data_IF_158489437458
#
_entry.id   IF_158489437458
#
_cell.length_a   1.000
_cell.length_b   1.000
_cell.length_c   1.000
_cell.angle_alpha   90.00
_cell.angle_beta   90.00
_cell.angle_gamma   90.00
#
_symmetry.space_group_name_H-M   'P 1'
#
loop_
_entity.id
_entity.type
_entity.pdbx_description
1 polymer ?
#
# COMPACT_ATOMS: atom_id res chain seq x y z
N UNK A 1 1.35 -22.37 -4.09
CA UNK A 1 1.67 -20.98 -4.27
C UNK A 1 1.91 -20.14 -5.19
N UNK A 2 3.01 -20.27 -5.23
CA UNK A 2 4.54 -19.68 -5.93
C UNK A 2 4.55 -20.23 -7.70
N UNK A 3 3.82 -20.97 -7.83
CA UNK A 3 3.66 -21.31 -9.33
C UNK A 3 2.04 -20.71 -9.63
N UNK A 4 1.25 -20.58 -8.65
CA UNK A 4 -0.05 -19.95 -9.39
C UNK A 4 0.16 -17.96 -9.42
N UNK A 5 0.85 -17.56 -8.60
CA UNK A 5 1.38 -16.61 -9.04
C UNK A 5 2.18 -16.30 -9.83
N UNK A 6 3.26 -17.25 -10.47
CA UNK A 6 4.54 -16.99 -11.24
C UNK A 6 3.07 -17.15 -13.19
N UNK A 7 2.29 -17.68 -13.04
CA UNK A 7 1.26 -17.87 -14.01
C UNK A 7 0.58 -16.72 -14.23
N UNK A 8 0.22 -16.41 -13.13
CA UNK A 8 -0.67 -14.99 -12.78
C UNK A 8 0.15 -13.51 -13.25
N UNK A 9 -0.98 -12.98 -14.47
CA UNK A 9 -0.08 -12.18 -15.04
C UNK A 9 0.08 -10.49 -14.01
N UNK A 10 -1.43 -10.53 -13.13
CA UNK A 10 -1.43 -9.64 -12.30
C UNK A 10 -0.69 -9.18 -11.27
N UNK A 11 -0.47 -10.50 -10.80
CA UNK A 11 0.37 -10.68 -9.74
C UNK A 11 1.85 -10.23 -9.60
N UNK A 12 2.35 -10.95 -10.97
CA UNK A 12 3.58 -10.21 -11.45
C UNK A 12 4.00 -8.85 -11.62
N UNK A 13 3.19 -8.36 -12.16
CA UNK A 13 2.83 -6.40 -12.49
C UNK A 13 3.13 -6.38 -11.00
N UNK A 14 1.97 -6.94 -10.01
CA UNK A 14 2.07 -6.27 -8.29
C UNK A 14 3.31 -6.34 -7.61
N UNK A 15 4.08 -7.32 -8.26
CA UNK A 15 5.24 -7.16 -7.25
C UNK A 15 6.16 -6.93 -7.69
N UNK A 16 5.97 -6.22 -8.51
CA UNK A 16 7.23 -5.06 -9.09
C UNK A 16 7.85 -3.77 -8.23
N UNK A 17 6.63 -3.91 -7.46
CA UNK A 17 6.62 -2.65 -6.40
C UNK A 17 7.16 -3.64 -5.10
N UNK A 18 8.32 -2.46 -4.45
CA UNK A 18 9.32 -2.82 -3.89
C UNK A 18 8.32 -3.18 -2.29
N UNK A 19 9.25 -4.44 -1.70
CA UNK A 19 8.15 -5.07 -0.69
C UNK A 19 6.97 -5.72 -0.91
N UNK A 20 6.49 -5.52 -1.86
CA UNK A 20 5.24 -6.71 -2.26
C UNK A 20 5.57 -8.07 -2.80
N UNK A 21 5.40 -9.01 -2.00
CA UNK A 21 5.89 -10.49 -2.11
C UNK A 21 4.66 -11.47 -2.81
N UNK A 22 4.82 -12.20 -3.14
CA UNK A 22 3.75 -13.29 -4.06
C UNK A 22 2.12 -13.54 -2.85
N UNK A 23 2.59 -13.72 -1.33
CA UNK A 23 1.74 -13.59 -0.58
C UNK A 23 0.87 -12.69 -0.67
N UNK A 24 1.53 -11.29 -0.55
CA UNK A 24 1.19 -9.87 -0.45
C UNK A 24 0.11 -9.77 -1.99
N UNK A 25 0.99 -9.92 -3.25
CA UNK A 25 0.05 -10.03 -4.46
C UNK A 25 -1.17 -11.02 -4.36
N UNK A 26 -0.61 -12.49 -3.70
CA UNK A 26 -2.28 -12.92 -4.36
C UNK A 26 -3.50 -12.64 -3.32
N UNK A 27 -3.31 -12.30 -2.06
CA UNK A 27 -4.22 -11.74 -0.97
C UNK A 27 -4.93 -10.27 -1.50
N UNK A 28 -4.11 -9.32 -1.83
CA UNK A 28 -4.24 -8.20 -2.30
C UNK A 28 -5.69 -8.40 -3.32
N UNK A 29 -4.74 -9.06 -4.43
CA UNK A 29 -5.96 -9.55 -5.98
C UNK A 29 -7.47 -10.09 -5.42
N UNK A 30 -7.15 -11.22 -4.59
CA UNK A 30 -7.94 -12.37 -4.16
C UNK A 30 -9.20 -10.86 -3.40
N UNK A 31 -8.32 -9.89 -2.21
CA UNK A 31 -9.61 -9.20 -1.45
C UNK A 31 -10.06 -8.15 -2.58
N UNK A 32 -9.65 -7.45 -3.61
CA UNK A 32 -10.20 -6.22 -4.63
C UNK A 32 -11.22 -7.39 -5.80
N UNK A 33 -10.90 -8.37 -6.46
CA UNK A 33 -11.20 -8.99 -6.69
C UNK A 33 -11.76 -8.53 -8.23
N UNK A 34 -12.37 -7.09 -8.53
CA UNK A 34 -12.29 -6.51 -9.79
C UNK A 34 -11.82 -4.87 -9.20
N UNK A 35 -10.92 -4.10 -9.90
CA UNK A 35 -10.34 -2.99 -9.91
C UNK A 35 -11.86 -2.07 -10.42
N UNK A 36 -12.41 -2.50 -11.10
CA UNK A 36 -12.91 -1.23 -11.50
C UNK A 36 -14.10 -1.02 -10.48
N UNK A 37 -14.77 -1.75 -9.84
CA UNK A 37 -15.83 -1.82 -8.57
C UNK A 37 -15.33 -0.27 -7.76
N UNK A 38 -13.81 0.26 -7.74
CA UNK A 38 -13.68 1.45 -7.27
C UNK A 38 -13.97 3.11 -8.13
N UNK A 39 -14.77 3.44 -8.06
CA UNK A 39 -14.73 4.67 -8.54
C UNK A 39 -13.20 5.87 -8.00
N UNK A 40 -12.72 5.47 -6.85
CA UNK A 40 -11.62 5.88 -7.24
C UNK A 40 -10.69 4.98 -6.16
N UNK A 41 -9.08 5.02 -6.64
CA UNK A 41 -8.10 4.05 -6.06
C UNK A 41 -7.90 4.29 -4.75
N UNK A 42 -8.06 5.85 -4.09
CA UNK A 42 -7.91 6.00 -2.98
C UNK A 42 -9.38 5.42 -1.85
N UNK A 43 -10.53 4.70 -2.47
CA UNK A 43 -11.51 4.12 -1.70
C UNK A 43 -10.31 2.78 -0.83
N UNK A 44 -9.52 2.47 -1.73
CA UNK A 44 -9.06 0.87 -1.60
C UNK A 44 -8.57 0.67 -0.14
N UNK A 45 -8.37 2.01 0.24
CA UNK A 45 -7.04 2.14 1.40
C UNK A 45 -8.24 1.90 2.39
N UNK A 46 -9.88 2.49 2.18
CA UNK A 46 -10.73 2.29 3.25
C UNK A 46 -11.35 1.46 3.15
N UNK A 47 -11.80 0.51 2.30
CA UNK A 47 -12.25 -0.66 2.21
C UNK A 47 -11.28 -2.00 2.92
N UNK A 48 -9.68 -1.87 3.26
CA UNK A 48 -8.57 -2.80 3.64
C UNK A 48 -8.40 -1.99 4.62
N UNK A 49 -9.64 -1.12 5.57
CA UNK A 49 -9.52 -0.61 6.78
C UNK A 49 -8.38 0.31 7.53
N UNK A 50 -7.22 0.36 6.61
CA UNK A 50 -5.75 1.36 6.58
C UNK A 50 -6.36 2.91 6.63
N UNK A 51 -7.53 3.00 6.78
CA UNK A 51 -7.84 4.70 6.47
C UNK A 51 -8.31 4.73 9.02
N UNK A 52 -7.94 6.42 9.20
CA UNK A 52 -8.66 6.64 10.04
C UNK A 52 -10.85 5.92 10.46
N UNK A 53 -10.96 5.32 11.45
CA UNK A 53 -12.53 5.54 11.93
C UNK A 53 -12.78 7.10 11.95
N UNK A 54 -14.34 7.56 11.34
CA UNK A 54 -14.44 8.60 11.36
C UNK A 54 -15.81 8.12 12.10
N UNK A 55 -16.11 8.71 12.99
CA UNK A 55 -17.45 9.03 13.92
C UNK A 55 -17.78 10.66 13.21
N UNK A 56 -18.82 10.68 12.91
CA UNK A 56 -19.39 11.88 12.26
C UNK A 56 -21.03 11.75 12.39
N UNK A 57 -21.50 12.92 13.21
CA UNK A 57 -23.24 12.96 13.63
C UNK A 57 -23.43 14.44 13.70
N UNK A 58 -24.05 14.92 12.71
CA UNK A 58 -24.51 16.15 12.50
C UNK A 58 -23.61 17.39 13.05
N UNK A 59 -23.54 18.00 14.53
CA UNK A 59 -22.39 18.81 14.57
C UNK A 59 -20.89 18.13 15.19
N UNK A 60 -20.92 17.10 15.08
CA UNK A 60 -19.65 15.58 15.14
C UNK A 60 -19.03 15.92 14.74
N UNK A 61 -17.82 15.94 14.45
CA UNK A 61 -16.63 14.66 12.93
C UNK A 61 -15.44 14.59 13.89
N UNK A 62 -15.24 13.39 14.56
CA UNK A 62 -14.56 12.74 15.01
C UNK A 62 -13.61 12.08 14.51
N UNK A 63 -11.86 12.38 14.08
CA UNK A 63 -11.34 11.19 13.49
C UNK A 63 -10.89 10.47 14.63
N UNK A 64 -10.83 9.57 14.66
CA UNK A 64 -10.24 7.88 15.67
C UNK A 64 -8.79 7.37 15.25
N UNK A 65 -9.31 6.03 16.18
CA UNK A 65 -7.79 5.19 15.29
C UNK A 65 -8.29 4.78 13.70
N UNK A 66 -6.81 3.72 13.18
CA UNK A 66 -7.40 3.23 11.92
C UNK A 66 -8.20 2.54 12.50
N UNK A 67 -9.02 2.18 11.11
CA UNK A 67 -10.68 1.29 11.30
C UNK A 67 -10.55 0.24 11.44
N UNK A 68 -9.37 -0.59 10.72
CA UNK A 68 -9.60 -2.05 10.73
C UNK A 68 -10.79 -2.82 10.06
N UNK A 69 -11.42 -2.11 9.52
CA UNK A 69 -13.00 -2.43 9.01
C UNK A 69 -12.48 -3.16 7.69
N UNK A 70 -13.00 -4.29 7.13
CA UNK A 70 -12.15 -4.99 6.20
C UNK A 70 -11.26 -6.08 6.42
N UNK A 71 -10.93 -6.77 4.99
CA UNK A 71 -10.15 -7.97 5.38
C UNK A 71 -9.00 -8.02 6.30
N UNK A 72 -8.46 -8.55 7.24
CA UNK A 72 -7.51 -8.84 7.72
C UNK A 72 -6.18 -9.17 7.25
N UNK A 73 -6.15 -10.26 6.50
CA UNK A 73 -5.15 -10.76 5.78
C UNK A 73 -4.69 -9.77 5.10
N UNK A 74 -5.05 -9.19 4.23
CA UNK A 74 -4.92 -7.91 3.10
C UNK A 74 -3.95 -6.89 3.95
N UNK A 75 -5.16 -6.75 5.31
CA UNK A 75 -4.12 -5.43 5.69
C UNK A 75 -2.69 -5.85 6.18
N UNK A 76 -2.80 -7.29 7.31
CA UNK A 76 -1.61 -7.36 7.25
C UNK A 76 -0.51 -7.53 6.59
N UNK A 77 -1.10 -8.57 5.20
CA UNK A 77 0.08 -8.54 4.10
C UNK A 77 0.44 -7.26 3.68
N UNK A 78 -0.50 -6.61 3.51
CA UNK A 78 0.22 -4.52 3.06
C UNK A 78 1.12 -4.14 4.34
N UNK A 79 0.90 -4.35 5.45
CA UNK A 79 1.61 -3.89 6.59
C UNK A 79 2.99 -4.69 6.73
N UNK A 80 2.46 -6.13 6.37
CA UNK A 80 4.15 -6.77 6.30
C UNK A 80 4.85 -6.04 4.80
N UNK A 81 4.84 -5.86 4.07
CA UNK A 81 5.10 -5.44 2.27
C UNK A 81 5.25 -3.78 3.03
N UNK A 82 4.50 -2.82 3.32
CA UNK A 82 5.00 -1.64 4.21
C UNK A 82 6.86 -1.81 5.04
N UNK A 83 6.30 -2.45 6.19
CA UNK A 83 7.55 -3.05 6.70
C UNK A 83 8.61 -3.22 5.48
N UNK A 84 8.64 -4.48 5.12
CA UNK A 84 9.58 -4.88 4.33
C UNK A 84 10.43 -3.35 3.35
N UNK A 85 9.54 -2.77 2.31
CA UNK A 85 9.93 -2.08 1.97
C UNK A 85 10.48 -0.37 2.65
N UNK A 86 10.41 -0.50 4.20
CA UNK A 86 11.19 0.86 5.00
C UNK A 86 12.74 0.33 5.14
N UNK A 87 12.34 -1.16 5.47
CA UNK A 87 13.73 -2.05 5.87
C UNK A 87 14.31 -2.94 5.70
N UNK A 88 13.49 -3.28 4.78
CA UNK A 88 14.62 -4.92 3.56
C UNK A 88 14.78 -3.94 2.64
N UNK A 89 14.37 -3.39 1.71
CA UNK A 89 14.54 -2.56 -0.16
C UNK A 89 15.55 -1.98 0.49
N UNK A 90 16.84 -2.35 -0.37
CA UNK A 90 18.01 -1.18 -0.62
C UNK A 90 17.58 -0.27 -1.74
N UNK A 91 16.88 -0.61 -2.87
CA UNK A 91 16.71 0.10 -3.46
C UNK A 91 16.02 1.33 -3.54
N UNK A 92 15.89 2.57 -4.14
CA UNK A 92 15.22 3.48 -4.13
C UNK A 92 14.15 4.03 -4.21
N UNK A 93 13.24 4.40 -3.53
CA UNK A 93 12.25 4.49 -4.46
C UNK A 93 11.37 6.17 -3.21
N UNK A 94 10.18 7.05 -4.62
CA UNK A 94 9.91 8.29 -4.14
C UNK A 94 8.87 7.89 -2.97
N UNK A 95 7.99 6.46 -3.15
CA UNK A 95 7.43 6.10 -1.63
C UNK A 95 8.20 5.70 -0.43
N UNK A 96 9.82 4.87 -0.30
CA UNK A 96 10.93 4.87 0.59
C UNK A 96 11.11 6.47 1.67
N UNK A 97 11.59 7.26 0.22
CA UNK A 97 11.76 8.36 0.74
C UNK A 97 10.46 9.00 1.20
N UNK A 98 9.64 9.29 0.92
CA UNK A 98 8.28 9.25 1.41
C UNK A 98 8.27 8.62 3.27
N UNK A 99 8.17 7.33 3.15
CA UNK A 99 8.25 7.04 4.23
C UNK A 99 8.92 7.05 5.40
N UNK A 100 10.37 7.06 4.74
CA UNK A 100 11.16 7.16 5.74
C UNK A 100 11.12 8.85 6.48
N UNK A 101 10.97 9.94 5.84
CA UNK A 101 10.27 11.42 6.04
C UNK A 101 9.14 11.31 7.17
N UNK A 102 8.15 10.28 7.39
CA UNK A 102 6.96 10.09 8.14
C UNK A 102 8.04 9.99 9.31
N UNK A 103 8.61 8.05 8.99
CA UNK A 103 9.21 8.08 9.93
C UNK A 103 10.05 8.85 10.92
N UNK A 104 10.70 9.40 10.52
CA UNK A 104 11.84 10.86 10.93
C UNK A 104 10.58 11.32 11.86
N UNK A 105 9.33 11.88 11.96
CA UNK A 105 8.60 12.86 11.93
C UNK A 105 7.52 12.29 13.14
N UNK A 106 7.38 10.98 13.21
CA UNK A 106 6.05 10.54 13.51
C UNK A 106 6.54 8.94 14.18
N UNK A 107 7.41 8.95 14.08
CA UNK A 107 8.15 7.57 14.39
C UNK A 107 7.52 5.69 13.09
N UNK A 108 8.29 4.67 13.40
CA UNK A 108 8.31 3.88 12.59
C UNK A 108 6.95 3.07 12.29
N UNK A 109 6.62 2.85 13.63
CA UNK A 109 4.69 1.88 13.31
C UNK A 109 3.85 3.08 12.90
N UNK A 110 3.86 4.64 13.09
CA UNK A 110 2.67 5.28 11.97
C UNK A 110 3.56 5.06 10.81
N UNK A 111 4.57 5.24 10.23
CA UNK A 111 5.30 4.91 8.99
C UNK A 111 4.48 3.91 8.10
N UNK A 112 4.44 2.66 8.66
CA UNK A 112 4.34 1.79 8.09
C UNK A 112 2.81 1.42 7.72
N UNK A 113 2.19 2.15 8.80
CA UNK A 113 0.58 2.03 8.25
C UNK A 113 0.34 3.28 7.24
N UNK A 114 1.03 4.67 6.82
CA UNK A 114 0.93 5.20 6.09
C UNK A 114 1.45 4.89 4.80
N UNK A 115 2.38 4.34 4.50
CA UNK A 115 2.80 3.39 3.55
C UNK A 115 2.39 2.19 2.82
N UNK A 116 1.84 1.31 3.93
CA UNK A 116 0.36 0.65 3.65
C UNK A 116 -0.57 0.56 3.06
N UNK A 117 -1.36 1.85 3.54
CA UNK A 117 -2.19 2.54 2.88
C UNK A 117 -1.97 3.58 1.36
N UNK A 118 -1.02 3.86 1.55
CA UNK A 118 -0.25 4.44 0.07
C UNK A 118 0.06 3.66 -1.03
N UNK A 119 0.71 2.13 -0.79
CA UNK A 119 0.71 1.22 -1.38
C UNK A 119 -0.38 0.59 -2.08
N UNK A 120 -1.46 0.13 -1.03
CA UNK A 120 -2.56 0.11 -1.64
C UNK A 120 -3.48 0.98 -2.48
N UNK A 121 -2.96 1.61 -2.40
CA UNK A 121 -3.68 2.77 -3.72
C UNK A 121 -2.68 2.75 -4.95
N UNK A 122 -1.82 2.35 -4.74
CA UNK A 122 -0.63 2.08 -5.84
C UNK A 122 -0.48 1.27 -6.48
N UNK A 123 -1.06 0.13 -5.78
CA UNK A 123 -1.18 -1.47 -6.37
C UNK A 123 -2.47 -1.65 -7.06
N UNK A 124 -4.01 -0.60 -6.73
CA UNK A 124 -4.80 -0.72 -7.06
C UNK A 124 -4.79 0.00 -8.66
N UNK A 125 -3.96 1.11 -8.51
CA UNK A 125 -3.86 1.66 -9.97
C UNK A 125 -2.69 1.51 -11.34
N UNK A 126 -1.74 0.58 -10.20
CA UNK A 126 -1.06 -0.23 -11.61
C UNK A 126 -1.55 -1.84 -11.94
N UNK A 127 -2.85 -2.26 -10.87
CA UNK A 127 -4.08 -3.14 -11.85
C UNK A 127 -4.45 -2.55 -12.82
N UNK A 128 -4.98 -1.45 -12.34
CA UNK A 128 -6.27 -1.17 -13.10
C UNK A 128 -5.93 -0.21 -14.56
N UNK A 129 -4.68 0.46 -14.52
CA UNK A 129 -3.77 1.23 -15.62
C UNK A 129 -2.41 0.23 -16.34
N UNK A 130 -2.87 -1.49 -15.69
CA UNK A 130 -1.85 -2.38 -16.75
C UNK A 130 -0.22 -1.97 -16.61
N UNK A 131 0.08 -1.01 -15.29
CA UNK A 131 1.24 -0.72 -15.53
C UNK A 131 2.36 -1.34 -14.29
N UNK A 132 3.60 -0.80 -14.13
CA UNK A 132 4.44 -1.20 -13.00
C UNK A 132 4.84 -0.03 -12.47
N UNK A 133 5.64 -0.52 -11.08
CA UNK A 133 5.86 0.31 -10.31
C UNK A 133 7.23 1.16 -10.48
N UNK A 134 6.56 2.68 -10.74
CA UNK A 134 6.76 3.75 -10.92
C UNK A 134 7.98 4.00 -9.81
N UNK A 135 9.24 3.80 -9.94
CA UNK A 135 10.32 4.37 -8.67
C UNK A 135 10.21 5.60 -8.26
N UNK A 136 10.00 6.61 -9.45
CA UNK A 136 10.43 8.07 -9.23
C UNK A 136 11.61 8.29 -9.43
N UNK A 137 11.99 9.88 -9.28
CA UNK A 137 13.47 10.11 -9.51
C UNK A 137 13.56 10.69 -8.17
N UNK A 138 15.01 10.04 -8.06
CA UNK A 138 15.78 10.62 -6.53
C UNK A 138 15.95 12.25 -6.49
N UNK A 139 15.84 12.76 -5.82
CA UNK A 139 15.52 14.56 -5.57
C UNK A 139 17.31 15.21 -5.74
N UNK A 140 17.38 15.54 -7.28
CA UNK A 140 18.76 15.76 -7.60
C UNK A 140 19.94 16.03 -6.42
N UNK A 141 19.45 16.74 -5.65
CA UNK A 141 20.20 17.69 -4.29
C UNK A 141 20.82 16.52 -3.49
N UNK A 142 20.74 15.36 -3.55
CA UNK A 142 21.33 13.78 -2.97
C UNK A 142 22.60 13.61 -3.40
N UNK A 143 23.18 13.93 -4.56
CA UNK A 143 24.39 13.18 -4.99
C UNK A 143 25.30 13.91 -5.25
N UNK A 144 25.50 15.13 -4.31
CA UNK A 144 26.80 15.47 -4.81
C UNK A 144 27.58 15.37 -2.91
#
# INVERSE_FOLDING_TARGET
VLDIVRKEEVCRRLMSAPGVGPITALTFRATIDRPERFGSSRAVGAHLGLTPARYQSGETDIQGKVSRCGDELARTALYEAAHSLLVRSKKWSSLRAWGMNIARRRGMARARVAVARKLAVILHRMWADATEFRFGKEPAALAA
#
